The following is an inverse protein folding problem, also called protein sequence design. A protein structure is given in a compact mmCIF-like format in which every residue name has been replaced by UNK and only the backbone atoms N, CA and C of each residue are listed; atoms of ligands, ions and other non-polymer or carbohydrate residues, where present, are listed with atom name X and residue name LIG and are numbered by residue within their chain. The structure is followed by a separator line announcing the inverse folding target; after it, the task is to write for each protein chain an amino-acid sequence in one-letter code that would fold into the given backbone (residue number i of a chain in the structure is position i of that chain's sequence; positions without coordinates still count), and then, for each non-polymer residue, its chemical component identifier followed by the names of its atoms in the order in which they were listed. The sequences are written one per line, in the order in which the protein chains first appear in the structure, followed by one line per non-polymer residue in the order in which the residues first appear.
data_IF_175053136179
#
_entry.id   IF_175053136179
#
_cell.length_a   1.000
_cell.length_b   1.000
_cell.length_c   1.000
_cell.angle_alpha   90.00
_cell.angle_beta   90.00
_cell.angle_gamma   90.00
#
_symmetry.space_group_name_H-M   'P 1'
#
loop_
_entity.id
_entity.type
_entity.pdbx_description
1 polymer ?
#
# COMPACT_ATOMS: atom_id res chain seq x y z
N UNK A 1 -0.04 62.74 -22.81
CA UNK A 1 0.27 61.72 -21.45
C UNK A 1 1.08 62.81 -20.73
N UNK A 2 0.05 62.63 -19.61
CA UNK A 2 0.05 63.79 -18.67
C UNK A 2 0.49 62.99 -17.49
N UNK A 3 1.68 63.19 -16.39
CA UNK A 3 2.57 62.85 -15.65
C UNK A 3 2.29 62.56 -14.75
N UNK A 4 1.48 61.46 -14.33
CA UNK A 4 1.06 60.77 -12.95
C UNK A 4 2.12 60.44 -11.49
N UNK A 5 2.98 60.97 -11.79
CA UNK A 5 4.30 61.17 -10.98
C UNK A 5 4.52 61.30 -9.71
N UNK A 6 3.95 62.25 -8.95
CA UNK A 6 4.00 62.96 -7.69
C UNK A 6 3.08 63.23 -6.77
N UNK A 7 1.76 62.73 -6.83
CA UNK A 7 0.55 62.93 -6.00
C UNK A 7 1.04 61.93 -4.59
N UNK A 8 1.27 62.62 -3.26
CA UNK A 8 2.17 62.37 -2.40
C UNK A 8 1.01 61.22 -1.52
N UNK A 9 -0.37 61.57 -2.10
CA UNK A 9 -1.52 60.89 -1.56
C UNK A 9 -1.76 59.17 -1.84
N UNK A 10 -1.05 59.26 -3.24
CA UNK A 10 -1.05 57.75 -3.89
C UNK A 10 -0.35 56.99 -3.24
N UNK A 11 1.07 56.87 -3.00
CA UNK A 11 2.48 56.57 -2.57
C UNK A 11 2.17 56.27 -0.21
N UNK A 12 1.32 57.27 0.01
CA UNK A 12 0.63 56.95 1.23
C UNK A 12 -0.45 55.64 1.56
N UNK A 13 -1.12 55.29 0.47
CA UNK A 13 -1.88 54.57 0.60
C UNK A 13 -1.31 53.07 -0.15
N UNK A 14 -0.60 53.03 -0.83
CA UNK A 14 0.30 52.00 -1.25
C UNK A 14 1.31 52.14 -0.23
N UNK A 15 2.08 52.55 0.94
CA UNK A 15 2.52 51.45 2.03
C UNK A 15 1.94 50.99 3.14
N UNK A 16 0.69 51.49 3.08
CA UNK A 16 -0.50 51.15 3.86
C UNK A 16 -0.89 49.36 3.88
N UNK A 17 -1.60 49.38 2.61
CA UNK A 17 -1.49 48.00 1.95
C UNK A 17 -0.36 47.40 1.60
N UNK A 18 1.02 47.67 1.32
CA UNK A 18 1.72 46.21 2.42
C UNK A 18 2.70 46.39 3.14
N UNK A 19 1.74 47.47 3.90
CA UNK A 19 2.23 47.23 5.59
C UNK A 19 1.39 45.73 6.14
N UNK A 20 -0.29 45.85 5.56
CA UNK A 20 -1.14 45.03 6.14
C UNK A 20 -0.94 43.78 5.71
N UNK A 21 -0.36 43.68 4.51
CA UNK A 21 -0.29 42.63 3.71
C UNK A 21 0.73 41.35 4.20
N UNK A 22 2.20 41.80 5.08
CA UNK A 22 3.26 41.54 5.94
C UNK A 22 2.26 41.32 7.43
N UNK A 23 1.65 42.22 7.26
CA UNK A 23 1.12 41.00 8.82
C UNK A 23 0.11 40.03 8.58
N UNK A 24 -0.86 40.07 7.89
CA UNK A 24 -1.55 39.24 7.39
C UNK A 24 -1.13 37.83 6.98
N UNK A 25 0.27 37.83 6.61
CA UNK A 25 1.27 36.65 6.42
C UNK A 25 2.01 36.35 7.67
N UNK A 26 2.28 36.97 8.62
CA UNK A 26 3.28 36.57 9.84
C UNK A 26 2.08 35.57 11.12
N UNK A 27 0.61 35.91 10.86
CA UNK A 27 -0.77 35.33 11.38
C UNK A 27 -0.68 33.93 11.68
N UNK A 28 -0.38 33.37 9.97
CA UNK A 28 -1.15 32.12 9.76
C UNK A 28 -0.14 31.34 8.98
N UNK A 29 1.33 31.26 9.49
CA UNK A 29 2.42 30.47 9.86
C UNK A 29 1.52 29.34 10.57
N UNK A 30 1.16 28.02 9.97
CA UNK A 30 1.04 27.21 10.89
C UNK A 30 2.58 26.48 11.63
N UNK A 31 2.53 26.69 13.06
CA UNK A 31 3.63 26.49 13.69
C UNK A 31 4.20 24.84 13.52
N UNK A 32 5.33 24.64 13.71
CA UNK A 32 5.86 23.99 14.57
C UNK A 32 5.35 22.61 14.55
N UNK A 33 5.06 21.50 13.69
CA UNK A 33 4.62 19.94 13.64
C UNK A 33 5.54 18.98 12.74
N UNK A 34 6.24 19.71 11.73
CA UNK A 34 7.17 19.19 10.83
C UNK A 34 8.56 19.25 11.04
N UNK A 35 9.24 19.27 12.30
CA UNK A 35 10.37 19.16 12.62
C UNK A 35 10.07 17.68 13.43
N UNK A 36 9.34 17.26 14.42
CA UNK A 36 9.37 16.35 14.96
C UNK A 36 9.06 15.06 14.16
N UNK A 37 8.40 14.91 13.01
CA UNK A 37 8.30 13.97 11.98
C UNK A 37 9.35 13.64 11.07
N UNK A 38 10.22 15.12 10.69
CA UNK A 38 11.37 15.21 9.89
C UNK A 38 12.28 14.02 10.80
N UNK A 39 12.33 14.55 12.00
CA UNK A 39 13.59 14.02 13.08
C UNK A 39 13.22 12.54 13.16
N UNK A 40 12.15 11.83 13.55
CA UNK A 40 11.83 10.94 13.18
C UNK A 40 11.88 9.66 12.12
N UNK A 41 11.56 10.54 10.87
CA UNK A 41 12.07 9.88 9.66
C UNK A 41 13.63 9.56 9.48
N UNK A 42 13.94 10.81 10.23
CA UNK A 42 15.67 10.54 9.75
C UNK A 42 16.57 9.83 11.05
N UNK A 43 15.86 9.66 12.09
CA UNK A 43 16.18 8.42 13.17
C UNK A 43 15.97 6.85 12.66
N UNK A 44 14.63 6.82 12.01
CA UNK A 44 14.18 5.52 11.08
C UNK A 44 14.88 6.01 9.81
N UNK A 45 15.22 5.98 9.29
CA UNK A 45 16.58 5.93 8.05
C UNK A 45 18.14 5.81 8.86
N UNK A 46 18.06 6.33 9.67
CA UNK A 46 19.85 5.88 10.34
C UNK A 46 19.70 4.18 11.11
N UNK A 47 18.44 4.06 11.32
CA UNK A 47 18.06 2.30 12.17
C UNK A 47 18.17 1.74 10.45
N UNK A 48 17.15 1.96 9.43
CA UNK A 48 17.54 1.24 8.10
C UNK A 48 18.88 1.09 8.47
N UNK A 49 19.57 1.74 8.35
CA UNK A 49 21.14 1.82 7.62
C UNK A 49 21.81 1.12 8.53
N UNK A 50 22.12 1.11 10.30
CA UNK A 50 22.66 0.17 10.80
C UNK A 50 22.72 -1.17 10.71
N UNK A 51 21.43 -1.83 10.29
CA UNK A 51 21.13 -3.19 10.39
C UNK A 51 20.44 -3.67 9.51
N UNK A 52 21.16 -3.68 8.07
CA UNK A 52 20.36 -4.23 6.77
C UNK A 52 20.01 -5.57 7.14
N UNK A 53 19.96 -6.20 7.81
CA UNK A 53 19.33 -7.78 8.32
C UNK A 53 18.30 -7.21 8.84
N UNK A 54 17.63 -6.14 8.79
CA UNK A 54 16.65 -5.56 9.95
C UNK A 54 15.67 -6.19 8.66
N UNK A 55 14.03 -6.72 8.67
CA UNK A 55 12.75 -6.83 7.49
C UNK A 55 12.09 -6.27 8.33
N UNK A 56 11.13 -5.44 7.39
CA UNK A 56 10.10 -4.24 8.15
C UNK A 56 8.95 -5.14 7.81
N UNK A 57 7.88 -5.13 8.42
CA UNK A 57 6.20 -5.36 7.94
C UNK A 57 5.53 -4.74 7.30
N UNK A 58 5.38 -5.49 5.87
CA UNK A 58 4.53 -5.04 4.69
C UNK A 58 3.08 -4.10 5.67
N UNK A 59 2.19 -4.54 6.43
CA UNK A 59 1.67 -3.94 6.58
C UNK A 59 1.24 -2.76 7.72
N UNK A 60 2.60 -2.47 8.53
CA UNK A 60 2.62 -1.49 9.69
C UNK A 60 4.13 -0.64 9.56
N UNK A 61 4.38 -1.37 8.58
CA UNK A 61 6.23 -0.84 8.35
C UNK A 61 6.83 -0.89 9.66
N UNK A 62 6.47 -1.39 10.57
CA UNK A 62 7.34 -1.57 12.14
C UNK A 62 8.66 -2.81 11.96
N UNK A 63 9.77 -2.91 12.38
CA UNK A 63 10.42 -3.69 12.13
C UNK A 63 10.08 -5.43 12.10
N UNK A 64 10.28 -6.30 11.76
CA UNK A 64 10.35 -7.66 12.33
C UNK A 64 11.14 -8.64 12.41
N UNK A 65 11.49 -9.56 12.82
CA UNK A 65 12.79 -10.42 12.88
C UNK A 65 12.40 -11.24 11.52
N UNK A 66 13.86 -11.25 10.65
CA UNK A 66 13.92 -12.39 9.74
C UNK A 66 13.15 -13.63 9.50
N UNK A 67 12.82 -14.47 10.56
CA UNK A 67 12.05 -15.58 10.47
C UNK A 67 10.37 -15.60 11.12
N UNK A 68 10.34 -14.19 11.22
CA UNK A 68 8.87 -14.05 11.88
C UNK A 68 7.80 -14.35 10.73
N UNK A 69 7.09 -15.36 11.64
CA UNK A 69 5.92 -16.00 10.49
C UNK A 69 4.37 -14.81 11.12
N UNK A 70 4.42 -13.94 11.72
CA UNK A 70 3.68 -13.10 12.44
C UNK A 70 4.32 -11.46 12.49
N UNK A 71 4.10 -10.90 11.98
CA UNK A 71 4.11 -9.34 12.78
C UNK A 71 3.48 -9.06 13.99
N UNK A 72 4.95 -8.77 15.30
CA UNK A 72 4.19 -8.96 16.58
C UNK A 72 3.63 -7.39 16.96
N UNK A 73 3.35 -6.79 15.97
CA UNK A 73 2.88 -5.24 15.83
C UNK A 73 1.77 -5.33 15.03
N UNK A 74 1.36 -5.81 14.58
CA UNK A 74 -0.24 -5.65 13.52
C UNK A 74 -1.12 -7.25 13.43
N UNK A 75 -0.20 -8.44 14.06
CA UNK A 75 -0.92 -9.46 13.92
C UNK A 75 -0.85 -10.21 11.93
N UNK A 76 -0.42 -9.60 11.57
CA UNK A 76 -0.51 -9.64 10.00
C UNK A 76 0.55 -10.83 9.62
N UNK A 77 0.20 -12.15 9.39
CA UNK A 77 1.09 -13.07 8.78
C UNK A 77 2.13 -13.08 7.28
N UNK A 78 2.99 -13.54 8.13
CA UNK A 78 4.25 -13.09 6.83
C UNK A 78 4.03 -14.23 6.48
N UNK A 79 4.72 -14.28 5.03
CA UNK A 79 5.16 -15.60 4.51
C UNK A 79 7.08 -15.71 4.61
N UNK A 80 7.25 -16.20 4.87
CA UNK A 80 8.57 -16.44 5.55
C UNK A 80 9.55 -16.25 4.16
N UNK A 81 9.24 -16.99 3.57
CA UNK A 81 10.26 -17.20 2.15
C UNK A 81 10.09 -15.82 0.90
N UNK A 82 9.05 -15.12 1.36
CA UNK A 82 8.70 -13.75 0.20
C UNK A 82 9.42 -12.63 1.14
N UNK A 83 9.75 -13.04 2.50
CA UNK A 83 10.28 -11.78 3.51
C UNK A 83 12.15 -12.40 2.98
N UNK A 84 12.50 -13.64 3.11
CA UNK A 84 13.61 -14.11 2.64
C UNK A 84 14.21 -13.62 0.87
N UNK A 85 13.04 -13.58 0.23
CA UNK A 85 13.72 -12.84 -1.24
C UNK A 85 13.55 -11.36 -1.37
N UNK A 86 12.18 -10.77 -0.21
CA UNK A 86 12.92 -9.63 -0.12
C UNK A 86 14.43 -9.20 0.09
N UNK A 87 14.45 -10.04 1.04
CA UNK A 87 16.25 -9.18 2.07
C UNK A 87 17.28 -9.97 0.77
N UNK A 88 17.06 -10.41 -0.17
CA UNK A 88 18.08 -11.05 -0.95
C UNK A 88 18.26 -10.05 -1.68
N UNK A 89 16.89 -9.22 -2.43
CA UNK A 89 17.11 -8.14 -3.69
C UNK A 89 17.51 -6.81 -3.03
N UNK A 90 17.52 -7.10 -1.78
CA UNK A 90 18.03 -5.03 -0.83
C UNK A 90 19.34 -5.30 -0.79
N UNK A 91 19.78 -6.83 -0.24
CA UNK A 91 21.44 -6.67 -0.16
C UNK A 91 21.58 -6.61 -1.70
N UNK A 92 21.48 -7.56 -2.41
CA UNK A 92 21.86 -7.30 -3.84
C UNK A 92 22.12 -5.93 -4.82
N UNK A 93 20.76 -5.09 -4.22
CA UNK A 93 20.72 -3.68 -4.40
C UNK A 93 21.94 -3.06 -4.09
N UNK A 94 21.84 -3.48 -2.23
CA UNK A 94 23.18 -2.48 -1.68
C UNK A 94 24.79 -2.93 -2.07
N UNK A 95 24.89 -4.41 -2.72
CA UNK A 95 26.23 -4.58 -2.83
C UNK A 95 26.35 -3.97 -4.36
N UNK A 96 25.35 -3.99 -5.48
CA UNK A 96 25.93 -2.69 -6.35
C UNK A 96 26.18 -1.62 -5.95
N UNK A 97 25.34 -0.68 -4.99
CA UNK A 97 25.38 0.44 -4.70
C UNK A 97 27.15 0.37 -4.14
N UNK A 98 27.21 0.12 -3.27
CA UNK A 98 28.74 0.06 -2.86
C UNK A 98 30.02 0.00 -3.61
N UNK A 99 30.04 -1.06 -4.75
CA UNK A 99 30.28 -1.16 -5.78
C UNK A 99 30.79 0.35 -6.81
N UNK A 100 29.34 0.77 -6.94
CA UNK A 100 29.26 2.31 -7.54
C UNK A 100 29.85 3.01 -6.81
N UNK A 101 29.80 2.92 -5.17
CA UNK A 101 30.27 4.40 -4.62
C UNK A 101 31.44 4.18 -4.39
N UNK A 102 32.03 3.18 -4.16
CA UNK A 102 33.83 3.13 -4.63
C UNK A 102 34.34 3.52 -5.84
N UNK A 103 33.82 3.40 -6.73
CA UNK A 103 34.29 3.67 -7.81
C UNK A 103 34.27 5.15 -7.69
N UNK A 104 32.80 5.81 -7.63
CA UNK A 104 32.38 7.29 -7.26
C UNK A 104 33.48 8.45 -6.61
N UNK A 105 33.68 7.29 -4.92
CA UNK A 105 34.66 7.97 -4.05
C UNK A 105 36.10 7.91 -4.63
N UNK A 106 36.63 6.77 -5.40
CA UNK A 106 37.61 6.89 -6.31
C UNK A 106 38.14 8.15 -7.65
N UNK A 107 36.93 8.20 -7.96
CA UNK A 107 36.99 9.42 -8.95
C UNK A 107 37.44 10.68 -8.36
N UNK A 108 36.40 10.69 -7.36
CA UNK A 108 36.12 11.88 -6.30
C UNK A 108 37.76 12.18 -5.63
N UNK A 109 38.52 11.46 -4.93
CA UNK A 109 39.87 10.91 -4.86
C UNK A 109 40.96 11.47 -5.79
N UNK A 110 40.99 11.23 -7.01
CA UNK A 110 41.63 11.46 -8.18
C UNK A 110 41.45 12.61 -8.70
N UNK A 111 40.18 13.22 -8.56
CA UNK A 111 39.67 14.70 -9.64
C UNK A 111 39.61 15.70 -9.03
N UNK A 112 39.26 15.26 -7.37
CA UNK A 112 38.31 16.70 -6.85
C UNK A 112 37.23 17.13 -6.90
N UNK A 113 36.83 16.44 -7.85
CA UNK A 113 35.55 17.30 -8.54
C UNK A 113 34.08 16.22 -7.81
N UNK A 114 33.38 16.64 -7.17
CA UNK A 114 31.63 16.20 -6.53
C UNK A 114 31.03 15.84 -7.34
N UNK A 115 30.98 14.65 -8.38
CA UNK A 115 29.93 14.28 -9.55
C UNK A 115 28.87 13.98 -9.25
N UNK A 116 28.10 13.91 -7.86
CA UNK A 116 26.74 14.25 -7.27
C UNK A 116 26.32 15.27 -7.30
N UNK A 117 25.28 15.60 -8.04
CA UNK A 117 24.76 16.98 -7.55
C UNK A 117 24.22 16.66 -6.40
N UNK A 118 23.29 17.74 -5.44
CA UNK A 118 22.82 17.38 -3.98
C UNK A 118 21.28 16.99 -4.44
N UNK A 119 20.66 17.57 -5.53
CA UNK A 119 19.38 17.27 -5.76
C UNK A 119 19.21 15.40 -6.08
N UNK A 120 20.44 14.72 -6.63
CA UNK A 120 20.35 13.52 -6.50
C UNK A 120 21.19 12.75 -5.18
N UNK A 121 21.69 13.76 -4.85
CA UNK A 121 21.88 12.75 -3.21
C UNK A 121 20.28 12.53 -2.30
N UNK A 122 19.46 13.38 -2.60
CA UNK A 122 18.15 13.23 -1.88
C UNK A 122 17.15 12.07 -2.67
N UNK A 123 17.64 12.09 -3.89
CA UNK A 123 16.55 11.00 -5.01
C UNK A 123 17.18 9.67 -4.14
N UNK A 124 18.56 9.01 -3.93
CA UNK A 124 19.01 7.84 -3.20
C UNK A 124 18.32 7.79 -1.75
N UNK A 125 18.03 8.25 -1.20
CA UNK A 125 17.10 8.00 0.27
C UNK A 125 16.20 7.07 -0.17
N UNK A 126 16.31 6.12 0.41
CA UNK A 126 15.87 4.16 -0.24
C UNK A 126 14.44 4.90 0.55
N UNK A 127 13.50 5.10 0.32
CA UNK A 127 12.07 5.30 0.27
C UNK A 127 11.59 3.59 0.16
N UNK A 128 11.43 2.72 1.42
CA UNK A 128 10.55 1.77 1.31
C UNK A 128 9.18 2.14 1.18
N UNK A 129 9.36 1.36 -0.56
CA UNK A 129 8.04 0.73 -0.84
C UNK A 129 6.93 -0.04 -0.53
N UNK A 130 6.08 1.56 0.22
CA UNK A 130 4.94 0.63 1.50
C UNK A 130 3.82 0.58 0.41
N UNK A 131 3.28 -0.27 -0.40
CA UNK A 131 1.86 -0.53 -0.75
C UNK A 131 0.29 -0.70 0.40
N UNK A 132 -0.26 0.71 0.83
CA UNK A 132 -1.34 0.92 2.02
C UNK A 132 -2.31 0.05 1.03
N UNK A 133 -2.98 -1.22 1.36
CA UNK A 133 -4.28 -1.68 1.25
C UNK A 133 -5.32 -1.04 2.08
N UNK A 134 -6.10 0.01 1.57
CA UNK A 134 -7.65 -0.03 2.51
C UNK A 134 -8.53 -1.26 2.21
N UNK A 135 -9.47 -1.40 2.93
CA UNK A 135 -10.76 -2.13 2.76
C UNK A 135 -11.66 -1.98 2.04
N UNK A 136 -11.49 -0.99 1.03
CA UNK A 136 -13.12 0.39 0.40
C UNK A 136 -13.39 -0.61 -0.24
N UNK A 137 -12.82 -1.41 -1.65
CA UNK A 137 -13.26 -1.61 -2.62
C UNK A 137 -12.33 -1.16 -4.04
N UNK A 138 -11.70 0.15 -3.37
CA UNK A 138 -10.50 0.77 -4.65
C UNK A 138 -9.09 0.39 -4.20
N UNK A 139 -8.63 0.93 -5.36
CA UNK A 139 -6.88 0.88 -5.50
C UNK A 139 -6.52 2.43 -4.76
N UNK A 140 -5.56 2.66 -3.86
CA UNK A 140 -5.36 3.98 -3.40
C UNK A 140 -4.10 4.36 -3.80
N UNK A 141 -3.41 5.46 -4.29
CA UNK A 141 -2.57 6.32 -4.29
C UNK A 141 -1.17 5.92 -2.89
N UNK A 142 0.04 5.35 -3.15
CA UNK A 142 0.56 5.34 -1.87
C UNK A 142 1.49 6.51 -1.62
N UNK A 143 1.45 7.63 -2.13
CA UNK A 143 2.00 8.78 -2.04
C UNK A 143 1.14 9.76 -1.37
N UNK A 144 0.04 10.03 -2.19
CA UNK A 144 -1.39 11.22 -1.65
C UNK A 144 -2.70 10.40 -1.03
N UNK A 145 -2.29 8.89 -0.97
CA UNK A 145 -4.19 8.28 -0.28
C UNK A 145 -4.87 8.46 -1.22
N UNK A 146 -5.12 9.14 -2.44
CA UNK A 146 -6.39 9.33 -3.43
C UNK A 146 -6.42 7.97 -4.09
N UNK A 147 -7.94 8.04 -4.74
CA UNK A 147 -8.34 6.71 -5.60
C UNK A 147 -7.47 7.09 -6.80
N UNK A 148 -7.23 5.78 -7.00
CA UNK A 148 -6.30 5.62 -8.89
C UNK A 148 -7.19 4.73 -9.82
N UNK A 149 -7.73 5.48 -10.93
CA UNK A 149 -7.79 4.47 -11.86
C UNK A 149 -7.58 3.33 -12.13
N UNK A 150 -7.92 2.14 -12.73
CA UNK A 150 -7.34 0.76 -12.83
C UNK A 150 -6.50 0.93 -13.89
N UNK A 151 -5.34 -0.01 -13.72
CA UNK A 151 -4.19 -0.10 -14.80
C UNK A 151 -3.49 1.47 -14.83
N UNK A 152 -3.50 2.87 -14.18
CA UNK A 152 -2.98 3.92 -14.80
C UNK A 152 -1.50 3.57 -14.07
N UNK A 153 -0.88 4.13 -15.12
CA UNK A 153 0.50 4.40 -14.68
C UNK A 153 1.37 5.51 -14.08
N UNK A 154 0.12 6.35 -13.35
CA UNK A 154 0.83 7.57 -13.03
C UNK A 154 -0.70 7.66 -12.28
N UNK A 155 -0.90 8.48 -11.30
CA UNK A 155 -1.28 9.09 -9.78
C UNK A 155 -1.90 10.36 -10.77
N UNK A 156 -3.14 11.15 -11.27
CA UNK A 156 -4.09 12.31 -11.75
C UNK A 156 -3.13 12.90 -10.26
N UNK A 157 -3.63 12.85 -9.40
CA UNK A 157 -3.43 13.91 -7.93
C UNK A 157 -2.20 14.40 -8.00
N UNK A 158 -1.01 13.86 -7.66
CA UNK A 158 0.16 13.97 -7.22
C UNK A 158 1.37 13.54 -8.23
N UNK A 159 1.08 13.36 -9.57
CA UNK A 159 1.63 12.84 -10.35
C UNK A 159 3.44 11.52 -9.92
N UNK A 160 2.54 10.70 -9.31
CA UNK A 160 3.61 9.95 -8.55
C UNK A 160 3.38 8.65 -9.87
N UNK A 161 4.39 8.16 -10.03
CA UNK A 161 4.38 7.05 -11.01
C UNK A 161 4.02 5.85 -10.50
N UNK A 162 3.39 4.81 -10.92
CA UNK A 162 2.81 3.38 -10.68
C UNK A 162 2.77 2.57 -11.42
N UNK A 163 3.14 1.72 -10.73
CA UNK A 163 3.44 0.04 -11.78
C UNK A 163 2.29 -0.49 -12.11
N UNK A 164 1.67 -0.53 -13.39
CA UNK A 164 0.08 -0.59 -13.76
C UNK A 164 0.00 -2.18 -13.53
N UNK A 165 0.94 -3.00 -13.69
CA UNK A 165 0.71 -4.47 -13.16
C UNK A 165 0.53 -4.37 -11.40
N UNK A 166 1.12 -3.72 -11.07
CA UNK A 166 0.87 -3.59 -9.36
C UNK A 166 -0.34 -2.81 -9.23
N UNK A 167 -1.09 -2.26 -9.67
CA UNK A 167 -2.82 -1.05 -9.53
C UNK A 167 -3.54 -2.25 -9.90
N UNK A 168 -3.15 -3.18 -11.47
CA UNK A 168 -4.69 -4.14 -11.70
C UNK A 168 -4.10 -5.10 -10.89
N UNK A 169 -3.17 -5.53 -9.98
CA UNK A 169 -2.87 -7.03 -9.03
C UNK A 169 -3.60 -6.38 -7.94
N UNK A 170 -3.42 -5.65 -7.50
CA UNK A 170 -4.47 -4.49 -6.41
C UNK A 170 -5.64 -4.53 -6.46
N UNK A 171 -6.33 -4.25 -7.45
CA UNK A 171 -7.68 -4.40 -8.23
C UNK A 171 -8.20 -5.64 -7.92
N UNK A 172 -8.05 -6.31 -8.71
CA UNK A 172 -8.00 -7.52 -8.41
C UNK A 172 -8.44 -8.01 -7.13
N UNK A 173 -7.83 -7.96 -6.20
CA UNK A 173 -7.06 -8.65 -5.03
C UNK A 173 -8.77 -8.06 -4.08
N UNK A 174 -8.77 -6.77 -4.48
CA UNK A 174 -9.99 -5.91 -4.04
C UNK A 174 -11.40 -6.22 -4.40
N UNK A 175 -11.74 -6.90 -5.90
CA UNK A 175 -12.71 -7.36 -6.30
C UNK A 175 -12.83 -8.79 -6.05
N UNK A 176 -11.78 -9.68 -5.51
CA UNK A 176 -12.17 -10.89 -5.11
C UNK A 176 -12.76 -11.32 -3.36
N UNK A 177 -12.22 -9.33 -2.88
CA UNK A 177 -12.75 -9.65 -1.41
C UNK A 177 -14.18 -8.79 -1.54
N UNK A 178 -14.71 -8.39 -2.66
CA UNK A 178 -16.09 -7.95 -2.76
C UNK A 178 -16.53 -8.74 -2.91
N UNK A 179 -16.44 -9.49 -4.33
CA UNK A 179 -16.94 -10.93 -4.44
C UNK A 179 -17.81 -11.79 -3.55
N UNK A 180 -19.17 -11.34 -3.16
CA UNK A 180 -20.20 -12.31 -2.48
C UNK A 180 -20.40 -13.38 -3.35
N UNK A 181 -20.37 -14.19 -3.24
CA UNK A 181 -21.51 -15.81 -3.88
C UNK A 181 -22.74 -15.39 -2.97
N UNK A 182 -23.42 -14.94 -4.40
CA UNK A 182 -25.21 -14.76 -3.82
C UNK A 182 -25.51 -15.91 -3.24
N UNK A 183 -26.46 -15.99 -2.84
CA UNK A 183 -27.69 -17.02 -1.76
C UNK A 183 -27.61 -18.11 -3.12
N UNK A 184 -28.43 -17.17 -4.00
CA UNK A 184 -28.82 -18.42 -5.57
C UNK A 184 -27.62 -18.98 -5.96
N UNK A 185 -26.95 -18.64 -6.47
CA UNK A 185 -25.89 -19.19 -6.90
C UNK A 185 -25.19 -19.76 -5.96
N UNK A 186 -25.02 -20.13 -4.75
CA UNK A 186 -25.06 -21.16 -3.56
C UNK A 186 -25.94 -22.52 -3.87
N UNK A 187 -27.05 -21.65 -3.82
CA UNK A 187 -28.02 -22.99 -3.99
C UNK A 187 -27.82 -23.81 -5.24
N UNK A 188 -27.64 -22.93 -6.15
CA UNK A 188 -27.83 -23.71 -8.04
C UNK A 188 -26.76 -24.89 -7.76
N UNK A 189 -25.38 -24.30 -6.82
CA UNK A 189 -24.05 -25.11 -7.23
C UNK A 189 -24.61 -25.93 -6.53
N UNK A 190 -25.51 -26.39 -5.36
CA UNK A 190 -25.75 -27.87 -4.45
C UNK A 190 -27.25 -28.21 -5.73
N UNK A 191 -27.90 -27.96 -5.99
CA UNK A 191 -29.13 -28.49 -6.49
C UNK A 191 -28.79 -29.06 -8.02
N UNK A 192 -27.87 -27.91 -8.70
CA UNK A 192 -27.97 -28.81 -10.00
C UNK A 192 -26.31 -29.45 -10.39
N UNK A 193 -26.64 -31.16 -10.46
CA UNK A 193 -25.08 -31.40 -10.70
C UNK A 193 -24.22 -30.72 -11.26
N UNK A 194 -22.97 -30.77 -11.77
CA UNK A 194 -22.38 -30.08 -12.30
C UNK A 194 -21.98 -28.37 -12.61
N UNK A 195 -23.13 -27.79 -11.99
CA UNK A 195 -23.20 -26.46 -11.81
C UNK A 195 -22.55 -25.71 -10.89
N UNK A 196 -21.74 -25.93 -9.83
CA UNK A 196 -20.50 -25.72 -8.95
C UNK A 196 -19.13 -26.18 -9.62
N UNK A 197 -18.94 -27.10 -10.53
CA UNK A 197 -17.97 -27.17 -11.12
C UNK A 197 -17.88 -26.18 -12.29
N UNK A 198 -19.06 -25.91 -12.98
CA UNK A 198 -19.19 -24.57 -13.48
C UNK A 198 -18.47 -23.20 -12.73
N UNK A 199 -19.35 -23.22 -11.87
CA UNK A 199 -18.82 -21.85 -11.13
C UNK A 199 -16.91 -22.25 -10.86
N UNK A 200 -16.92 -23.17 -10.04
CA UNK A 200 -15.13 -23.52 -9.67
C UNK A 200 -14.45 -23.20 -10.61
N UNK A 201 -14.96 -23.49 -12.48
CA UNK A 201 -13.91 -23.05 -13.37
C UNK A 201 -14.02 -21.66 -13.50
N UNK A 202 -15.19 -21.12 -13.30
CA UNK A 202 -15.45 -19.45 -13.48
C UNK A 202 -14.41 -18.40 -12.76
N UNK A 203 -14.17 -19.41 -11.44
CA UNK A 203 -13.49 -18.49 -9.90
C UNK A 203 -11.74 -19.47 -10.21
N UNK A 204 -11.58 -20.16 -11.50
CA UNK A 204 -10.26 -20.80 -10.83
C UNK A 204 -9.32 -20.38 -10.45
N UNK A 205 -9.45 -18.97 -10.82
CA UNK A 205 -8.13 -17.92 -10.28
C UNK A 205 -8.63 -17.24 -9.18
N UNK A 206 -9.42 -17.21 -8.05
CA UNK A 206 -10.14 -16.46 -7.43
C UNK A 206 -10.76 -17.19 -6.18
N UNK A 207 -10.46 -16.97 -5.22
CA UNK A 207 -10.96 -17.76 -3.59
C UNK A 207 -12.01 -16.96 -3.01
N UNK A 208 -13.83 -17.09 -3.59
CA UNK A 208 -14.49 -16.58 -2.95
C UNK A 208 -14.67 -16.67 -1.65
N UNK A 209 -14.23 -15.44 -1.00
CA UNK A 209 -14.84 -15.48 0.29
C UNK A 209 -16.25 -16.23 0.66
N UNK A 210 -16.52 -17.18 1.43
CA UNK A 210 -17.82 -18.07 2.19
C UNK A 210 -18.66 -16.92 2.55
N UNK A 211 -19.58 -16.15 2.63
CA UNK A 211 -19.98 -15.15 3.67
C UNK A 211 -20.50 -15.36 5.24
N UNK A 212 -19.93 -16.95 5.39
CA UNK A 212 -20.42 -17.67 6.37
C UNK A 212 -19.94 -18.94 6.33
N UNK A 213 -18.85 -19.44 6.45
CA UNK A 213 -18.79 -20.63 6.34
C UNK A 213 -19.73 -21.83 7.66
N UNK A 214 -19.30 -21.50 8.28
CA UNK A 214 -19.91 -21.80 9.71
C UNK A 214 -21.14 -22.03 9.24
N UNK A 215 -22.25 -21.08 8.51
CA UNK A 215 -23.71 -21.45 8.23
C UNK A 215 -23.67 -22.36 7.14
N UNK A 216 -23.07 -22.72 6.12
CA UNK A 216 -22.66 -23.62 5.47
C UNK A 216 -22.40 -25.20 5.56
N UNK A 217 -21.40 -25.20 6.50
CA UNK A 217 -21.63 -26.40 7.45
C UNK A 217 -22.53 -27.04 8.18
N UNK A 218 -23.39 -26.03 8.98
CA UNK A 218 -24.43 -26.07 9.49
C UNK A 218 -25.48 -26.71 8.73
N UNK A 219 -25.67 -26.04 7.46
CA UNK A 219 -26.61 -26.89 6.27
C UNK A 219 -26.22 -27.60 5.97
N UNK A 220 -25.21 -28.10 5.64
CA UNK A 220 -24.60 -29.98 4.95
C UNK A 220 -24.61 -30.69 6.10
N UNK A 221 -24.25 -30.51 7.34
CA UNK A 221 -24.75 -30.84 8.59
C UNK A 221 -26.10 -31.71 8.29
N UNK A 222 -27.19 -30.33 8.83
CA UNK A 222 -28.25 -30.84 8.55
C UNK A 222 -29.18 -31.27 7.59
N UNK A 223 -28.64 -31.40 6.98
CA UNK A 223 -29.16 -32.17 5.19
C UNK A 223 -28.58 -33.53 5.14
N UNK A 224 -27.55 -33.60 6.14
CA UNK A 224 -26.85 -34.81 5.80
C UNK A 224 -27.65 -36.15 7.00
N UNK A 225 -27.73 -35.45 8.35
CA UNK A 225 -28.65 -35.80 9.38
C UNK A 225 -29.94 -36.00 9.10
N UNK A 226 -30.95 -35.13 7.98
CA UNK A 226 -32.47 -35.55 7.93
C UNK A 226 -31.78 -36.68 6.40
N UNK A 227 -31.21 -36.54 5.99
CA UNK A 227 -30.79 -37.77 5.02
C UNK A 227 -31.11 -38.91 5.38
N UNK A 228 -29.65 -38.87 6.09
CA UNK A 228 -29.52 -40.45 7.27
C UNK A 228 -30.96 -40.83 8.11
N UNK A 229 -32.05 -39.93 8.67
CA UNK A 229 -32.79 -40.48 9.27
C UNK A 229 -34.10 -40.60 8.32
N UNK A 230 -33.88 -40.44 7.08
CA UNK A 230 -35.00 -40.52 6.14
C UNK A 230 -34.37 -42.06 5.68
N UNK A 231 -33.22 -42.18 5.31
CA UNK A 231 -32.86 -43.71 5.31
C UNK A 231 -33.05 -45.29 6.21
N UNK A 232 -32.51 -44.32 7.50
CA UNK A 232 -32.98 -45.38 8.92
C UNK A 232 -34.66 -45.67 8.94
N UNK A 233 -35.33 -44.66 8.64
CA UNK A 233 -37.01 -45.11 8.77
C UNK A 233 -37.69 -45.76 7.87
N UNK A 234 -37.02 -45.38 6.18
CA UNK A 234 -37.48 -46.16 5.41
C UNK A 234 -36.89 -47.53 5.65
N UNK A 235 -35.78 -47.56 5.75
CA UNK A 235 -35.39 -49.64 6.28
C UNK A 235 -36.22 -50.09 7.45
N UNK A 236 -36.82 -49.52 8.27
CA UNK A 236 -37.16 -50.11 9.47
C UNK A 236 -38.88 -50.27 8.79
N UNK A 237 -39.27 -49.45 7.97
CA UNK A 237 -40.71 -49.80 7.40
C UNK A 237 -40.66 -50.75 6.12
N UNK A 238 -39.67 -50.75 5.83
CA UNK A 238 -39.33 -52.16 4.55
C UNK A 238 -38.38 -53.39 4.72
N UNK A 239 -38.44 -53.63 6.09
CA UNK A 239 -37.56 -54.63 6.44
C UNK A 239 -38.92 -55.77 7.34
#
# INVERSE_FOLDING_TARGET
MERFEQDPDIIDVAFRTASDDELFRTQHQPAFQQDENEQALRELQQDVMRDPERCFCRNCGKPVYRNAGVCVNCNFVINPAALQKGSQVVRARREKYERGHKVMNFIRNLTGIDLESPEQKQRWTVRPQAYHFQTSGSVYCVNCGCEVDPGASVCVKCNYVLDPEAVNRARIAVQDRTATLTRKELIKSLLIPGHGFKLFKHFKLRRPQVANPARIAGLLNTAMMIGAMGLCIYLIIFS
#
